data_IF_942875524853
#
_entry.id   IF_942875524853
#
_cell.length_a   1.000
_cell.length_b   1.000
_cell.length_c   1.000
_cell.angle_alpha   90.00
_cell.angle_beta   90.00
_cell.angle_gamma   90.00
#
_symmetry.space_group_name_H-M   'P 1'
#
loop_
_entity.id
_entity.type
_entity.pdbx_description
1 polymer ?
#
# COMPACT_ATOMS: atom_id res chain seq x y z
N UNK A 1 -8.80 -8.93 0.51
CA UNK A 1 -9.82 -8.98 -0.12
C UNK A 1 -11.53 -9.16 0.07
N UNK A 2 -12.61 -8.34 -0.45
CA UNK A 2 -13.95 -8.28 0.89
C UNK A 2 -14.70 -9.24 -0.33
N UNK A 3 -15.54 -9.96 0.15
CA UNK A 3 -16.46 -10.68 -1.20
C UNK A 3 -17.47 -9.88 -1.24
N UNK A 4 -18.07 -9.35 -2.38
CA UNK A 4 -18.91 -8.36 -3.06
C UNK A 4 -20.84 -8.36 -2.15
N UNK A 5 -21.21 -9.60 -1.74
CA UNK A 5 -22.13 -9.87 -1.14
C UNK A 5 -22.73 -10.47 -0.01
N UNK A 6 -21.39 -10.83 0.57
CA UNK A 6 -21.42 -10.81 1.74
C UNK A 6 -20.71 -9.99 2.91
N UNK A 7 -19.66 -9.12 2.15
CA UNK A 7 -19.05 -8.15 2.74
C UNK A 7 -17.59 -8.69 3.81
N UNK A 8 -17.77 -9.93 3.40
CA UNK A 8 -16.73 -10.65 4.80
C UNK A 8 -15.31 -10.69 3.87
N UNK A 9 -14.28 -10.80 5.04
CA UNK A 9 -12.97 -10.36 4.24
C UNK A 9 -12.71 -12.26 4.06
N UNK A 10 -12.18 -11.88 2.52
CA UNK A 10 -11.81 -13.44 2.02
C UNK A 10 -10.48 -13.63 2.33
N UNK A 11 -9.68 -12.92 2.28
CA UNK A 11 -8.07 -13.22 2.63
C UNK A 11 -7.46 -11.90 3.55
N UNK A 12 -6.93 -12.29 3.92
CA UNK A 12 -5.85 -11.41 5.24
C UNK A 12 -4.65 -11.62 4.90
N UNK A 13 -4.10 -10.26 4.74
CA UNK A 13 -2.49 -10.24 4.61
C UNK A 13 -1.96 -9.97 5.88
N UNK A 14 -0.93 -10.42 5.85
CA UNK A 14 -0.06 -9.76 7.19
C UNK A 14 1.10 -8.69 6.75
N UNK A 15 1.31 -7.31 7.03
CA UNK A 15 1.83 -6.61 6.83
C UNK A 15 2.86 -6.42 7.59
N UNK A 16 4.26 -6.97 7.92
CA UNK A 16 5.30 -6.65 8.80
C UNK A 16 5.32 -5.04 9.69
N UNK A 17 4.67 -4.42 9.29
CA UNK A 17 4.19 -2.96 9.86
C UNK A 17 3.08 -2.48 9.79
N UNK A 18 2.28 -1.98 10.49
CA UNK A 18 1.13 -0.99 10.39
C UNK A 18 1.12 0.21 9.14
N UNK A 19 0.52 -0.05 8.01
CA UNK A 19 0.04 1.29 7.56
C UNK A 19 -1.32 2.30 7.21
N UNK A 20 -1.62 2.97 7.78
CA UNK A 20 -2.75 3.90 7.45
C UNK A 20 -3.05 4.53 6.14
N UNK A 21 -2.50 4.02 5.36
CA UNK A 21 -3.67 4.39 3.69
C UNK A 21 -2.94 3.53 3.28
N UNK A 22 -3.76 2.80 2.08
CA UNK A 22 -3.56 1.65 1.03
C UNK A 22 -4.07 2.38 -0.54
N UNK A 23 -3.29 2.13 -1.49
CA UNK A 23 -3.81 2.73 -2.61
C UNK A 23 -3.04 1.64 -3.69
N UNK A 24 -4.50 1.17 -4.30
CA UNK A 24 -4.15 0.31 -4.81
C UNK A 24 -4.24 0.53 -6.31
N UNK A 25 -2.62 0.02 -7.38
CA UNK A 25 -2.53 0.44 -8.60
C UNK A 25 -3.54 -0.08 -9.40
N UNK A 26 -3.63 0.55 -10.62
CA UNK A 26 -4.17 0.23 -12.08
C UNK A 26 -3.90 -1.12 -12.32
N UNK A 27 -3.05 -1.84 -12.18
CA UNK A 27 -2.33 -3.47 -12.57
C UNK A 27 -3.67 -4.61 -11.10
N UNK A 28 -4.00 -3.76 -10.39
CA UNK A 28 -4.21 -4.85 -9.30
C UNK A 28 -3.55 -5.99 -8.32
N UNK A 29 -2.36 -5.58 -8.78
CA UNK A 29 -1.31 -6.77 -8.31
C UNK A 29 -0.49 -6.14 -7.45
N UNK A 30 -0.30 -4.74 -7.06
CA UNK A 30 -0.11 -3.95 -6.21
C UNK A 30 -0.50 -2.89 -5.71
N UNK A 31 -0.34 -2.42 -4.23
CA UNK A 31 -0.52 -1.43 -3.89
C UNK A 31 0.67 -0.19 -3.08
N UNK A 32 0.44 0.94 -2.66
CA UNK A 32 0.89 1.96 -1.86
C UNK A 32 0.42 2.16 -0.96
N UNK A 33 1.45 1.59 0.46
CA UNK A 33 0.75 1.53 1.59
C UNK A 33 1.53 2.81 2.09
N UNK A 34 0.95 3.75 2.76
CA UNK A 34 1.70 5.18 3.78
C UNK A 34 1.35 4.77 5.34
N UNK A 35 2.90 4.71 5.93
CA UNK A 35 2.92 4.29 7.11
C UNK A 35 3.47 5.65 7.44
N UNK A 36 2.56 6.74 8.19
CA UNK A 36 2.72 7.80 9.02
C UNK A 36 3.67 8.04 10.28
N UNK A 37 3.23 6.54 11.37
CA UNK A 37 4.24 6.63 11.92
C UNK A 37 5.59 5.92 11.72
N UNK A 38 5.99 5.68 10.52
CA UNK A 38 7.28 5.41 10.23
C UNK A 38 7.69 6.63 8.91
N UNK A 39 7.14 7.61 8.71
CA UNK A 39 6.90 8.08 7.82
C UNK A 39 7.02 8.10 6.16
N UNK A 40 7.09 6.41 5.85
CA UNK A 40 7.67 5.85 4.65
C UNK A 40 6.16 5.46 3.73
N UNK A 41 6.57 5.26 2.92
CA UNK A 41 5.75 4.27 1.72
C UNK A 41 6.31 3.27 1.15
N UNK A 42 5.13 2.53 1.31
CA UNK A 42 5.67 0.73 0.93
C UNK A 42 4.75 0.43 -0.30
N UNK A 43 5.57 -0.25 -0.89
CA UNK A 43 5.25 -0.87 -2.10
C UNK A 43 4.50 -2.35 -2.10
N UNK A 44 3.56 -3.22 -1.98
CA UNK A 44 3.06 -4.41 -1.47
C UNK A 44 2.78 -5.48 -3.11
N UNK A 45 3.28 -6.30 -2.82
CA UNK A 45 2.55 -7.28 -3.20
C UNK A 45 1.83 -7.98 -2.81
N UNK A 46 0.12 -7.81 -3.45
CA UNK A 46 -0.72 -8.50 -2.63
C UNK A 46 -1.06 -9.68 -3.43
N UNK A 47 -0.31 -10.37 -4.08
CA UNK A 47 -0.25 -12.13 -5.13
C UNK A 47 0.45 -12.54 -3.43
N UNK A 48 1.65 -12.12 -3.39
CA UNK A 48 2.46 -12.51 -2.69
C UNK A 48 2.25 -12.08 -1.19
N UNK A 49 1.45 -11.10 -0.78
CA UNK A 49 0.97 -10.74 0.81
C UNK A 49 2.03 -10.16 1.44
N UNK A 50 3.02 -9.44 0.51
CA UNK A 50 4.38 -8.69 1.07
C UNK A 50 4.48 -7.62 0.86
N UNK A 51 5.14 -6.99 1.48
CA UNK A 51 5.65 -5.51 0.98
C UNK A 51 7.23 -6.04 0.11
N UNK A 52 7.03 -5.31 -0.43
CA UNK A 52 8.39 -5.42 -1.80
C UNK A 52 9.37 -4.59 -1.25
N UNK A 53 9.21 -3.18 -1.50
CA UNK A 53 10.19 -2.00 -1.59
C UNK A 53 9.62 -0.93 -0.24
N UNK A 54 10.45 -0.29 0.28
CA UNK A 54 9.96 0.77 1.59
C UNK A 54 10.58 2.00 0.83
N UNK A 55 10.22 3.39 1.11
CA UNK A 55 11.15 4.53 0.95
C UNK A 55 11.87 4.68 2.29
N UNK A 56 13.25 4.85 2.21
CA UNK A 56 13.96 5.12 2.96
C UNK A 56 13.63 6.87 3.18
N UNK A 57 12.32 7.29 3.97
CA UNK A 57 12.19 8.85 4.36
C UNK A 57 13.25 9.34 4.98
N UNK A 58 14.18 9.59 4.88
CA UNK A 58 15.21 10.26 5.26
C UNK A 58 14.75 11.75 4.97
N UNK A 59 14.24 12.42 5.92
CA UNK A 59 13.63 13.63 6.11
C UNK A 59 13.82 14.76 4.86
N UNK A 60 13.02 14.54 3.40
CA UNK A 60 12.11 15.20 2.45
C UNK A 60 11.33 15.01 1.62
N UNK A 61 10.32 15.20 1.91
CA UNK A 61 9.28 15.15 0.58
C UNK A 61 9.31 16.47 -0.06
N UNK A 62 9.57 16.71 -1.41
CA UNK A 62 9.47 17.47 -2.60
C UNK A 62 7.99 17.51 -3.13
N UNK A 63 7.44 17.92 -3.97
CA UNK A 63 6.34 18.09 -4.71
C UNK A 63 6.24 16.77 -5.18
N UNK A 64 5.40 15.66 -5.27
CA UNK A 64 5.07 14.52 -6.08
C UNK A 64 3.82 15.30 -7.44
N UNK A 65 4.43 15.47 -8.73
CA UNK A 65 3.09 15.82 -9.35
C UNK A 65 2.11 14.47 -9.76
N UNK A 66 1.17 14.43 -9.87
CA UNK A 66 0.12 13.83 -10.02
C UNK A 66 -0.41 14.28 -11.67
N UNK A 67 0.09 13.47 -12.76
CA UNK A 67 -0.20 13.45 -14.24
C UNK A 67 -1.40 13.04 -14.06
N UNK A 68 -2.87 13.43 -14.41
CA UNK A 68 -4.32 12.42 -14.88
C UNK A 68 -3.92 12.81 -16.85
N UNK A 69 -4.52 11.98 -16.85
CA UNK A 69 -4.86 11.37 -19.07
C UNK A 69 -5.91 12.81 -18.90
#
# INVERSE_FOLDING_TARGET
MIDKMTLQPTQHILLGQPLDTIHLLPNGQQAIGLSVMKVNLAMIDLSAGRITALTATSHYLGPIAIVRK
#
